data_IF_993158511423
#
_entry.id   IF_993158511423
#
_cell.length_a   1.000
_cell.length_b   1.000
_cell.length_c   1.000
_cell.angle_alpha   90.00
_cell.angle_beta   90.00
_cell.angle_gamma   90.00
#
_symmetry.space_group_name_H-M   'P 1'
#
loop_
_entity.id
_entity.type
_entity.pdbx_description
1 polymer ?
#
# COMPACT_ATOMS: atom_id res chain seq x y z
N UNK A 1 12.82 6.96 -15.78
CA UNK A 1 13.80 5.81 -15.63
C UNK A 1 14.68 5.87 -14.14
N UNK A 2 14.05 4.94 -13.41
CA UNK A 2 14.59 5.20 -12.12
C UNK A 2 15.19 3.75 -11.56
N UNK A 3 16.74 3.80 -11.65
CA UNK A 3 17.55 2.98 -11.20
C UNK A 3 17.28 2.29 -9.77
N UNK A 4 16.83 1.75 -9.40
CA UNK A 4 16.71 1.31 -7.51
C UNK A 4 18.18 0.68 -7.13
N UNK A 5 19.43 1.44 -7.01
CA UNK A 5 20.71 0.87 -6.65
C UNK A 5 20.33 0.78 -5.01
N UNK A 6 20.77 -0.36 -4.72
CA UNK A 6 20.98 -1.08 -4.02
C UNK A 6 22.12 -0.95 -3.21
N UNK A 7 22.58 0.04 -2.15
CA UNK A 7 23.68 0.18 -1.73
C UNK A 7 24.23 -0.87 -0.77
N UNK A 8 24.65 -1.92 -1.23
CA UNK A 8 25.70 -2.71 -0.09
C UNK A 8 26.82 -2.03 -0.51
N UNK A 9 26.45 -1.12 0.80
CA UNK A 9 28.55 -1.24 1.60
C UNK A 9 28.84 -2.13 2.09
N UNK A 10 29.75 -2.66 1.22
CA UNK A 10 30.96 -4.04 1.72
C UNK A 10 32.29 -2.76 1.44
N UNK A 11 33.17 -2.97 2.55
CA UNK A 11 34.41 -2.30 3.04
C UNK A 11 35.04 -2.47 1.61
N UNK A 12 36.27 -1.34 1.82
CA UNK A 12 37.43 -0.97 0.51
C UNK A 12 38.27 -2.46 1.27
N UNK A 13 39.02 -2.65 0.27
CA UNK A 13 39.86 -4.52 0.50
C UNK A 13 40.88 -3.35 -0.60
N UNK A 14 42.31 -3.33 -0.68
CA UNK A 14 43.52 -3.19 -1.13
C UNK A 14 43.57 -4.18 -2.01
N UNK A 15 44.45 -3.62 -2.80
CA UNK A 15 44.57 -4.53 -4.01
C UNK A 15 46.00 -5.39 -3.63
N UNK A 16 45.56 -6.75 -3.88
CA UNK A 16 46.76 -8.08 -3.77
C UNK A 16 46.60 -8.75 -5.00
N UNK A 17 47.37 -9.27 -5.64
CA UNK A 17 47.94 -9.81 -6.94
C UNK A 17 47.38 -11.26 -6.21
N UNK A 18 46.62 -12.16 -7.17
CA UNK A 18 46.59 -13.48 -7.36
C UNK A 18 45.39 -14.57 -6.55
N UNK A 19 44.31 -13.65 -6.35
CA UNK A 19 43.44 -14.68 -5.79
C UNK A 19 42.44 -15.43 -7.57
N UNK A 20 42.57 -17.04 -6.85
CA UNK A 20 41.85 -17.77 -7.84
C UNK A 20 40.25 -17.44 -7.92
N UNK A 21 40.16 -17.40 -9.35
CA UNK A 21 38.14 -16.79 -9.86
C UNK A 21 37.73 -18.15 -9.07
N UNK A 22 36.95 -17.27 -8.05
CA UNK A 22 36.01 -18.33 -7.79
C UNK A 22 34.93 -18.34 -8.12
N UNK A 23 34.00 -19.31 -8.20
CA UNK A 23 33.12 -19.25 -9.79
C UNK A 23 31.72 -17.92 -9.45
N UNK A 24 31.75 -16.87 -8.06
CA UNK A 24 30.81 -15.84 -7.96
C UNK A 24 31.22 -14.53 -9.12
N UNK A 25 32.15 -14.83 -9.73
CA UNK A 25 32.51 -13.42 -10.44
C UNK A 25 31.81 -14.07 -12.35
N UNK A 26 31.38 -14.80 -12.47
CA UNK A 26 31.15 -15.23 -13.69
C UNK A 26 29.25 -15.17 -13.92
N UNK A 27 28.47 -14.60 -12.76
CA UNK A 27 27.68 -14.42 -12.70
C UNK A 27 27.08 -13.29 -13.79
N UNK A 28 26.19 -13.58 -15.04
CA UNK A 28 25.27 -12.15 -15.37
C UNK A 28 24.48 -11.72 -14.71
N UNK A 29 24.55 -10.49 -14.31
CA UNK A 29 23.63 -9.50 -14.08
C UNK A 29 21.67 -10.08 -14.74
N UNK A 30 21.03 -10.73 -14.02
CA UNK A 30 20.31 -11.24 -14.22
C UNK A 30 19.15 -10.16 -13.60
N UNK A 31 17.94 -8.90 -14.93
CA UNK A 31 16.68 -8.59 -14.45
C UNK A 31 15.80 -9.19 -14.75
N UNK A 32 14.56 -9.01 -13.99
CA UNK A 32 13.26 -9.03 -14.09
C UNK A 32 12.06 -7.67 -13.88
N UNK A 33 11.72 -7.13 -14.60
CA UNK A 33 11.16 -6.23 -15.17
C UNK A 33 9.63 -6.78 -14.69
N UNK A 34 8.84 -5.48 -14.03
CA UNK A 34 7.17 -5.84 -13.51
C UNK A 34 6.17 -4.47 -14.28
N UNK A 35 5.33 -4.50 -14.65
CA UNK A 35 4.29 -3.51 -14.67
C UNK A 35 3.30 -4.14 -13.73
N UNK A 36 3.29 -2.86 -12.66
CA UNK A 36 2.06 -3.05 -11.43
C UNK A 36 1.12 -2.25 -11.71
N UNK A 37 0.24 -2.72 -10.38
CA UNK A 37 -1.06 -2.11 -10.68
C UNK A 37 -1.68 -3.08 -9.25
N UNK A 38 -2.62 -2.29 -8.58
CA UNK A 38 -3.64 -2.54 -7.41
C UNK A 38 -4.95 -2.90 -7.98
N UNK A 39 -5.25 -3.57 -7.26
CA UNK A 39 -6.56 -4.45 -7.12
C UNK A 39 -7.14 -4.03 -5.98
N UNK A 40 -7.88 -2.83 -5.99
CA UNK A 40 -8.70 -2.94 -4.63
C UNK A 40 -9.51 -1.31 -4.68
N UNK A 41 -10.68 -0.96 -3.78
CA UNK A 41 -11.17 0.12 -4.54
C UNK A 41 -12.63 0.04 -3.94
N UNK A 42 -13.38 -1.23 -3.77
CA UNK A 42 -14.41 -1.52 -3.37
C UNK A 42 -14.46 -0.98 -1.94
N UNK A 43 -15.62 -0.01 -1.41
CA UNK A 43 -16.32 0.69 -0.39
C UNK A 43 -16.09 -0.83 0.59
N UNK A 44 -15.46 -0.94 1.38
CA UNK A 44 -15.67 -1.55 3.04
C UNK A 44 -16.63 -1.68 3.89
N UNK A 45 -16.60 -0.01 4.11
CA UNK A 45 -17.42 0.40 4.69
C UNK A 45 -19.12 -0.43 4.74
N UNK A 46 -19.88 -1.02 5.59
CA UNK A 46 -21.26 -1.68 5.65
C UNK A 46 -21.70 -0.72 6.71
N UNK A 47 -22.78 -0.01 6.33
CA UNK A 47 -23.90 0.41 7.16
C UNK A 47 -24.98 -0.34 6.93
N UNK A 48 -26.05 -0.27 8.54
CA UNK A 48 -27.54 -0.81 8.83
C UNK A 48 -27.78 -0.01 8.43
N UNK A 49 -28.69 -0.22 6.97
CA UNK A 49 -29.48 0.48 6.79
C UNK A 49 -29.85 -0.34 5.18
N UNK A 50 -31.18 -0.09 4.75
CA UNK A 50 -31.29 -0.85 3.66
C UNK A 50 -31.39 0.17 2.00
N UNK A 51 -30.43 1.13 2.74
CA UNK A 51 -29.94 1.92 2.06
C UNK A 51 -28.73 1.98 1.78
N UNK A 52 -28.07 1.53 0.56
CA UNK A 52 -26.27 1.28 0.22
C UNK A 52 -25.62 3.13 0.75
N UNK A 53 -24.45 2.98 1.68
CA UNK A 53 -23.73 4.42 1.51
C UNK A 53 -24.03 4.92 -0.07
N UNK A 54 -24.48 5.87 0.05
CA UNK A 54 -24.53 7.22 -0.93
C UNK A 54 -22.58 7.41 -1.66
N UNK A 55 -22.04 6.78 -2.67
CA UNK A 55 -21.37 5.86 -3.00
C UNK A 55 -20.65 7.19 -3.65
N UNK A 56 -21.32 8.63 -3.99
CA UNK A 56 -20.98 9.47 -4.66
C UNK A 56 -20.31 10.46 -3.55
N UNK A 57 -20.25 10.12 -1.94
CA UNK A 57 -19.75 10.76 -0.90
C UNK A 57 -18.71 10.06 -0.38
N UNK A 58 -18.39 9.24 -0.85
CA UNK A 58 -17.31 8.61 0.02
C UNK A 58 -15.92 8.55 -0.90
N UNK A 59 -14.61 8.85 -0.46
CA UNK A 59 -13.76 8.67 -1.16
C UNK A 59 -12.89 7.13 -0.65
N UNK A 60 -13.43 6.39 -0.03
CA UNK A 60 -12.76 5.37 0.77
C UNK A 60 -12.37 4.38 -0.59
N UNK A 61 -13.00 3.97 -2.21
CA UNK A 61 -12.51 3.38 -3.22
C UNK A 61 -11.35 3.53 -3.45
N UNK A 62 -10.73 5.26 -3.39
CA UNK A 62 -10.08 5.70 -4.15
C UNK A 62 -8.31 5.81 -3.64
N UNK A 63 -7.74 5.77 -4.47
CA UNK A 63 -5.96 5.39 -4.77
C UNK A 63 -5.90 6.88 -5.18
N UNK A 64 -4.96 7.30 -4.37
CA UNK A 64 -3.62 8.87 -4.92
C UNK A 64 -2.82 8.81 -4.50
N UNK A 65 -2.36 7.55 -3.48
CA UNK A 65 -0.59 7.36 -3.56
C UNK A 65 -0.58 6.26 -3.40
N UNK A 66 0.66 5.04 -3.52
CA UNK A 66 1.25 3.88 -2.97
C UNK A 66 2.65 3.93 -2.72
N UNK A 67 3.13 3.23 -1.23
CA UNK A 67 4.15 2.65 -2.02
C UNK A 67 4.33 1.41 -2.09
N UNK A 68 5.22 0.50 -2.47
CA UNK A 68 5.35 -0.72 -3.02
C UNK A 68 7.14 -1.28 -2.70
N UNK A 69 7.27 -2.01 -1.95
CA UNK A 69 8.40 -2.61 -1.73
C UNK A 69 8.55 -4.50 -2.12
N UNK A 70 9.47 -4.73 -2.81
CA UNK A 70 9.70 -6.14 -3.35
C UNK A 70 10.65 -7.22 -2.49
N UNK A 71 10.09 -7.84 -2.09
CA UNK A 71 11.20 -8.82 -1.45
C UNK A 71 11.66 -10.34 -2.14
N UNK A 72 12.63 -10.96 -1.72
CA UNK A 72 12.63 -12.27 -2.33
C UNK A 72 12.41 -13.45 -1.44
N UNK A 73 11.61 -14.17 -1.64
CA UNK A 73 11.08 -15.31 -1.16
C UNK A 73 9.65 -15.26 -1.43
N UNK A 74 8.84 -16.49 -0.93
CA UNK A 74 7.38 -16.12 -0.96
C UNK A 74 7.13 -15.27 0.43
N UNK A 75 5.89 -15.26 0.74
CA UNK A 75 5.29 -14.18 2.05
C UNK A 75 5.32 -15.21 3.22
N UNK A 76 5.10 -16.76 3.03
CA UNK A 76 5.05 -17.64 4.29
C UNK A 76 6.67 -17.25 5.12
N UNK A 77 7.95 -16.82 4.02
CA UNK A 77 9.20 -16.82 4.55
C UNK A 77 9.68 -15.28 4.88
N UNK A 78 9.13 -14.45 4.51
CA UNK A 78 9.45 -13.15 5.18
C UNK A 78 9.35 -12.92 6.43
N UNK A 79 10.04 -12.62 7.18
CA UNK A 79 10.36 -11.84 8.30
C UNK A 79 10.31 -10.91 8.54
N UNK A 80 10.82 -10.15 10.01
CA UNK A 80 10.25 -8.59 10.34
C UNK A 80 12.03 -8.07 9.74
N UNK A 81 13.50 -9.38 9.86
CA UNK A 81 14.30 -8.47 8.88
C UNK A 81 14.63 -9.11 7.77
N UNK A 82 13.75 -9.07 6.85
CA UNK A 82 13.77 -9.48 5.29
C UNK A 82 13.94 -8.06 4.93
N UNK A 83 15.25 -7.66 4.18
CA UNK A 83 15.69 -6.42 3.60
C UNK A 83 14.31 -6.63 2.17
N UNK A 84 14.41 -5.32 1.89
CA UNK A 84 13.89 -4.78 0.65
C UNK A 84 14.80 -4.83 -0.20
N UNK A 85 14.40 -5.45 -1.55
CA UNK A 85 15.30 -5.57 -2.85
C UNK A 85 15.34 -4.68 -3.51
N UNK A 86 13.70 -3.47 -3.51
CA UNK A 86 13.81 -3.01 -4.72
C UNK A 86 12.33 -2.24 -3.55
N UNK A 87 12.42 -0.78 -3.99
CA UNK A 87 10.87 0.04 -3.66
C UNK A 87 10.73 1.07 -4.79
N UNK A 88 9.74 1.54 -4.30
CA UNK A 88 9.28 2.62 -5.24
C UNK A 88 7.68 3.37 -5.20
N UNK A 89 7.41 4.74 -5.18
CA UNK A 89 6.47 5.19 -4.55
C UNK A 89 5.63 6.07 -5.78
N UNK A 90 4.51 5.93 -5.98
CA UNK A 90 3.61 6.41 -6.87
C UNK A 90 2.68 7.14 -6.18
N UNK A 91 2.06 8.76 -7.16
CA UNK A 91 1.18 9.36 -6.71
C UNK A 91 0.38 9.81 -7.53
N UNK A 92 -0.63 10.35 -6.99
CA UNK A 92 -1.51 11.73 -7.97
C UNK A 92 -1.55 13.05 -7.94
N UNK A 93 -0.61 13.72 -6.86
CA UNK A 93 -0.37 14.74 -6.12
C UNK A 93 0.85 15.37 -7.27
N UNK A 94 1.22 16.56 -6.86
CA UNK A 94 2.59 17.44 -7.18
C UNK A 94 3.01 17.13 -8.55
N UNK A 95 2.09 17.00 -9.62
CA UNK A 95 2.68 16.55 -10.85
C UNK A 95 3.04 15.30 -11.71
N UNK A 96 2.73 14.05 -10.23
CA UNK A 96 3.22 12.61 -10.33
C UNK A 96 1.60 12.57 -10.94
N UNK A 97 1.53 11.42 -12.73
CA UNK A 97 0.55 11.24 -12.73
C UNK A 97 0.79 9.65 -12.87
N UNK A 98 1.25 9.10 -11.96
CA UNK A 98 2.21 7.53 -11.76
C UNK A 98 0.98 7.00 -11.67
N UNK A 99 -0.25 7.06 -11.39
CA UNK A 99 -1.79 6.07 -10.79
C UNK A 99 -2.65 6.27 -11.76
N UNK A 100 -3.09 5.58 -12.33
CA UNK A 100 -4.48 5.62 -13.22
C UNK A 100 -5.41 4.80 -13.29
N UNK A 101 -6.67 5.18 -13.44
CA UNK A 101 -7.53 4.44 -13.10
C UNK A 101 -7.46 3.14 -14.64
N UNK A 102 -7.72 2.18 -14.57
CA UNK A 102 -7.75 1.55 -15.46
C UNK A 102 -8.67 0.32 -15.17
N UNK A 103 -10.23 0.53 -15.50
CA UNK A 103 -11.50 -0.58 -14.87
C UNK A 103 -10.44 -1.20 -16.26
N UNK A 104 -10.98 -2.80 -16.28
CA UNK A 104 -11.19 -3.96 -16.96
C UNK A 104 -13.06 -4.26 -17.04
N UNK A 105 -13.60 -5.12 -17.80
CA UNK A 105 -14.70 -5.32 -18.13
C UNK A 105 -15.42 -6.39 -16.48
N UNK A 106 -14.18 -6.93 -16.10
CA UNK A 106 -13.72 -8.36 -14.97
C UNK A 106 -13.61 -7.71 -13.35
N UNK A 107 -13.11 -6.32 -13.55
CA UNK A 107 -12.85 -5.87 -12.32
C UNK A 107 -12.45 -4.18 -12.59
N UNK A 108 -13.85 -3.56 -12.08
CA UNK A 108 -13.59 -1.69 -12.41
C UNK A 108 -12.88 -0.99 -11.64
N UNK A 109 -12.38 -1.54 -10.85
CA UNK A 109 -11.21 -1.25 -9.44
C UNK A 109 -9.73 -1.67 -9.41
N UNK A 110 -8.94 -1.25 -10.74
CA UNK A 110 -7.62 -1.50 -11.07
C UNK A 110 -6.79 -0.04 -11.38
N UNK A 111 -5.92 -0.33 -10.57
CA UNK A 111 -4.98 1.02 -10.87
C UNK A 111 -3.99 1.02 -11.49
N UNK A 112 -3.38 1.27 -12.47
CA UNK A 112 -2.06 1.10 -13.10
C UNK A 112 -1.03 1.98 -12.68
N UNK A 113 0.05 1.45 -12.33
CA UNK A 113 0.79 2.24 -11.73
C UNK A 113 2.30 2.33 -12.73
N UNK A 114 2.21 3.52 -13.54
CA UNK A 114 2.92 4.69 -14.80
C UNK A 114 4.48 3.77 -14.88
N UNK A 115 5.06 3.48 -13.66
CA UNK A 115 6.61 3.04 -13.85
C UNK A 115 6.43 1.56 -13.31
N UNK A 116 7.26 0.83 -14.60
CA UNK A 116 7.70 -0.63 -14.16
C UNK A 116 9.04 -0.68 -12.98
N UNK A 117 9.06 -2.10 -12.16
CA UNK A 117 9.81 -1.69 -11.39
C UNK A 117 10.87 -2.96 -11.98
N UNK A 118 12.21 -2.61 -11.49
CA UNK A 118 13.32 -3.65 -12.33
C UNK A 118 13.74 -4.41 -10.95
N UNK A 119 14.11 -5.61 -11.09
CA UNK A 119 14.80 -6.73 -9.86
C UNK A 119 15.98 -7.52 -10.51
N UNK A 120 17.18 -6.62 -9.86
CA UNK A 120 18.12 -7.98 -10.18
C UNK A 120 17.57 -9.24 -9.22
N UNK A 121 18.14 -10.45 -10.17
CA UNK A 121 17.46 -11.94 -9.62
C UNK A 121 18.98 -12.51 -9.48
N UNK A 122 19.00 -13.04 -8.29
CA UNK A 122 20.24 -14.00 -7.84
C UNK A 122 19.87 -15.41 -8.56
N UNK A 123 19.81 -15.55 -10.06
CA UNK A 123 19.89 -16.73 -10.64
C UNK A 123 21.16 -16.92 -11.54
N UNK A 124 21.76 -18.20 -12.57
CA UNK A 124 22.67 -18.03 -12.90
C UNK A 124 22.50 -17.70 -14.16
N UNK A 125 21.47 -17.72 -14.86
CA UNK A 125 21.29 -16.87 -16.05
C UNK A 125 19.67 -16.90 -16.17
N UNK A 126 19.56 -16.57 -17.97
CA UNK A 126 17.88 -16.48 -17.98
C UNK A 126 17.29 -17.80 -17.90
N UNK A 127 18.12 -18.50 -17.92
CA UNK A 127 17.28 -19.78 -18.09
C UNK A 127 16.96 -20.92 -17.36
N UNK A 128 17.64 -20.03 -16.22
CA UNK A 128 17.51 -21.02 -14.84
C UNK A 128 16.04 -21.02 -14.63
N UNK A 129 15.41 -22.44 -14.22
CA UNK A 129 14.56 -23.33 -13.25
C UNK A 129 13.69 -22.99 -11.85
N UNK A 130 15.17 -22.56 -11.09
CA UNK A 130 15.19 -22.32 -9.47
C UNK A 130 15.25 -20.96 -9.74
N UNK A 131 13.90 -20.08 -10.17
CA UNK A 131 14.18 -18.81 -10.13
C UNK A 131 13.42 -18.80 -8.69
N UNK A 132 13.74 -18.02 -7.61
CA UNK A 132 13.33 -17.56 -6.48
C UNK A 132 11.64 -16.64 -6.53
N UNK A 133 11.15 -16.70 -5.91
CA UNK A 133 9.92 -16.21 -5.60
C UNK A 133 10.18 -14.79 -5.40
N UNK A 134 9.68 -14.20 -5.85
CA UNK A 134 8.85 -12.59 -5.43
C UNK A 134 7.92 -12.02 -4.62
N UNK A 135 7.60 -11.33 -3.61
CA UNK A 135 6.95 -11.35 -2.99
C UNK A 135 6.79 -9.07 -2.89
N UNK A 136 5.55 -8.56 -3.66
CA UNK A 136 5.32 -7.74 -3.45
C UNK A 136 4.59 -6.94 -2.72
N UNK A 137 4.85 -5.75 -1.62
CA UNK A 137 3.75 -5.49 -0.69
C UNK A 137 3.67 -4.37 -0.97
N UNK A 138 2.41 -3.45 -0.70
CA UNK A 138 1.73 -2.46 -1.14
C UNK A 138 1.12 -1.49 0.02
N UNK A 139 1.00 -0.58 0.23
CA UNK A 139 0.63 0.33 1.54
C UNK A 139 0.50 1.42 0.54
N UNK A 140 -1.05 1.75 0.29
CA UNK A 140 -1.32 2.33 -0.21
C UNK A 140 -2.19 3.53 0.68
N UNK A 141 -2.72 5.12 0.01
CA UNK A 141 -2.92 6.17 0.42
C UNK A 141 -2.09 7.10 1.91
N UNK A 142 -0.54 6.67 1.89
CA UNK A 142 0.14 6.92 2.81
C UNK A 142 0.71 8.59 2.80
N UNK A 143 0.03 9.19 1.74
CA UNK A 143 0.41 10.38 1.16
C UNK A 143 -0.60 11.04 1.21
N UNK A 144 -1.26 12.43 1.11
CA UNK A 144 -2.08 13.18 1.26
C UNK A 144 -2.19 14.91 0.31
N UNK A 145 -2.69 15.44 0.13
CA UNK A 145 -2.58 16.89 -0.52
C UNK A 145 -2.27 17.54 0.58
N UNK A 146 -2.19 17.38 1.68
CA UNK A 146 -2.14 18.27 3.17
C UNK A 146 -1.17 17.59 3.53
N UNK A 147 -0.63 16.59 4.15
CA UNK A 147 0.03 15.96 4.67
C UNK A 147 1.56 14.94 4.15
N UNK A 148 2.45 15.71 4.21
CA UNK A 148 3.69 14.88 4.24
C UNK A 148 4.73 14.17 4.56
N UNK A 149 4.28 14.47 5.90
CA UNK A 149 5.18 13.65 6.94
C UNK A 149 5.09 12.29 6.96
N UNK A 150 3.99 11.15 7.27
CA UNK A 150 4.13 10.02 7.17
C UNK A 150 4.76 9.48 5.59
N UNK A 151 4.85 10.37 4.85
CA UNK A 151 5.39 9.82 3.52
C UNK A 151 7.05 9.29 3.87
N UNK A 152 7.72 10.53 4.17
CA UNK A 152 8.94 11.27 4.44
C UNK A 152 9.68 9.99 5.33
N UNK A 153 8.62 9.86 6.39
CA UNK A 153 9.42 8.67 7.32
C UNK A 153 8.78 7.34 6.61
N UNK A 154 8.43 7.06 6.16
CA UNK A 154 8.19 5.79 5.12
C UNK A 154 9.45 5.74 4.20
N UNK A 155 9.33 6.02 3.89
CA UNK A 155 10.36 5.74 2.35
C UNK A 155 11.97 6.26 2.57
N UNK A 156 12.32 7.06 3.69
CA UNK A 156 13.54 7.55 4.66
C UNK A 156 13.91 5.96 5.06
N UNK A 157 13.11 5.26 6.19
CA UNK A 157 13.43 4.57 7.19
C UNK A 157 12.87 3.10 6.91
N UNK A 158 12.01 3.25 6.08
CA UNK A 158 11.36 1.37 5.74
C UNK A 158 12.67 0.71 4.89
N UNK A 159 13.47 -0.17 5.38
CA UNK A 159 14.64 -0.91 4.89
C UNK A 159 14.05 -2.67 5.00
N UNK A 160 13.34 -2.95 6.25
CA UNK A 160 12.63 -4.40 5.89
C UNK A 160 11.33 -4.48 5.75
N UNK A 161 10.86 -5.62 5.75
CA UNK A 161 9.66 -6.41 6.04
C UNK A 161 9.04 -5.73 7.23
N UNK A 162 9.82 -5.60 8.02
CA UNK A 162 8.99 -5.71 9.86
C UNK A 162 9.08 -3.87 10.17
N UNK A 163 9.78 -2.97 9.18
CA UNK A 163 9.28 -1.67 9.11
C UNK A 163 8.32 -1.44 8.45
N UNK A 164 8.11 -2.20 6.96
CA UNK A 164 6.72 -1.80 6.89
C UNK A 164 5.05 -2.13 7.67
N UNK A 165 4.72 -3.71 8.56
CA UNK A 165 4.88 -4.28 9.15
C UNK A 165 4.38 -3.13 10.87
N UNK A 166 5.68 -2.65 11.01
CA UNK A 166 5.91 -1.38 12.48
C UNK A 166 5.82 -0.28 12.42
N UNK A 167 5.35 0.22 11.23
CA UNK A 167 4.87 1.49 10.96
C UNK A 167 3.59 1.44 11.33
N UNK A 168 3.50 2.43 12.50
CA UNK A 168 1.80 2.89 12.89
C UNK A 168 1.59 4.01 12.18
N UNK A 169 0.98 4.01 10.91
CA UNK A 169 0.24 5.09 10.40
C UNK A 169 -0.57 6.43 11.52
N UNK A 170 0.38 7.16 11.53
CA UNK A 170 -0.14 8.25 12.99
C UNK A 170 -1.04 9.08 12.38
N UNK A 171 -0.95 9.48 11.28
CA UNK A 171 -1.71 10.93 10.67
C UNK A 171 -2.76 10.72 9.58
N UNK A 172 -3.55 10.04 10.17
CA UNK A 172 -4.68 9.75 8.57
C UNK A 172 -5.36 10.93 9.03
N UNK A 173 -5.40 11.75 7.95
CA UNK A 173 -6.91 12.66 7.59
C UNK A 173 -7.75 11.75 8.12
N UNK A 174 -9.25 12.14 8.53
CA UNK A 174 -10.79 10.98 8.80
C UNK A 174 -11.41 10.80 7.38
N UNK A 175 -10.79 11.31 5.94
CA UNK A 175 -10.91 10.76 4.76
C UNK A 175 -9.70 9.92 4.26
N UNK A 176 -8.67 9.97 4.52
CA UNK A 176 -7.86 8.51 4.00
C UNK A 176 -7.83 7.53 4.34
N UNK A 177 -8.13 6.47 3.68
CA UNK A 177 -7.87 5.38 3.57
C UNK A 177 -6.82 4.33 3.24
N UNK A 178 -6.53 4.23 4.71
CA UNK A 178 -5.17 3.49 3.93
C UNK A 178 -5.48 2.15 3.55
N UNK A 179 -4.96 1.36 2.75
CA UNK A 179 -4.90 0.04 2.26
C UNK A 179 -3.78 -0.44 2.24
N UNK A 180 -4.01 -1.81 2.72
CA UNK A 180 -2.56 -2.93 2.86
C UNK A 180 -2.47 -3.99 2.02
N UNK A 181 -1.32 -4.87 1.19
CA UNK A 181 -1.58 -6.13 0.41
C UNK A 181 -0.21 -6.31 0.18
N UNK A 182 -0.48 -7.89 -0.28
CA UNK A 182 0.30 -8.12 -0.98
C UNK A 182 -0.06 -9.28 -1.95
N UNK A 183 1.49 -9.73 -3.12
CA UNK A 183 1.12 -10.63 -3.71
C UNK A 183 2.30 -11.35 -3.93
N UNK A 184 2.50 -12.75 -3.66
CA UNK A 184 3.55 -13.32 -4.15
C UNK A 184 3.52 -14.42 -5.80
N UNK A 185 4.42 -13.85 -6.52
CA UNK A 185 4.88 -14.42 -7.72
C UNK A 185 5.77 -15.28 -7.79
N UNK A 186 5.97 -16.34 -8.50
CA UNK A 186 6.96 -17.47 -9.66
C UNK A 186 6.91 -17.41 -11.02
N UNK A 187 5.51 -17.25 -11.48
CA UNK A 187 6.15 -16.97 -12.98
C UNK A 187 6.36 -15.71 -13.33
N UNK A 188 7.48 -15.11 -13.59
CA UNK A 188 7.86 -14.00 -14.24
C UNK A 188 9.08 -14.39 -15.07
N UNK A 189 8.81 -13.49 -15.92
CA UNK A 189 10.09 -13.48 -16.53
C UNK A 189 11.43 -12.62 -16.93
N UNK A 190 12.68 -13.16 -17.09
CA UNK A 190 14.04 -12.96 -16.66
C UNK A 190 14.96 -12.45 -17.59
N UNK A 191 16.05 -11.65 -17.92
CA UNK A 191 16.78 -11.25 -18.86
C UNK A 191 18.08 -11.17 -17.91
N UNK A 192 19.40 -10.70 -18.95
CA UNK A 192 20.43 -10.41 -19.62
C UNK A 192 20.57 -9.20 -19.28
N UNK A 193 19.59 -8.18 -20.03
CA UNK A 193 19.89 -6.97 -20.28
C UNK A 193 18.46 -6.01 -20.21
N UNK A 194 18.49 -4.94 -19.38
CA UNK A 194 17.19 -4.24 -18.64
C UNK A 194 16.43 -3.89 -20.19
N UNK A 195 15.15 -3.55 -20.67
CA UNK A 195 14.54 -3.25 -21.75
C UNK A 195 14.73 -1.80 -21.96
N UNK A 196 14.21 -1.06 -22.99
CA UNK A 196 14.57 0.24 -23.48
C UNK A 196 12.98 0.62 -23.07
N UNK A 197 11.87 -0.86 -23.07
CA UNK A 197 10.55 -0.08 -23.06
C UNK A 197 9.71 -1.59 -22.09
N UNK A 198 9.05 -1.51 -21.33
CA UNK A 198 7.95 -2.55 -21.53
C UNK A 198 6.75 -2.11 -21.55
N UNK A 199 6.54 -3.58 -22.10
CA UNK A 199 5.00 -3.49 -23.07
C UNK A 199 4.08 -4.88 -22.27
N UNK A 200 3.06 -4.61 -21.40
CA UNK A 200 2.65 -5.30 -20.84
C UNK A 200 2.15 -6.10 -21.81
N UNK A 201 2.20 -7.61 -20.81
CA UNK A 201 1.98 -9.16 -21.84
C UNK A 201 3.12 -9.41 -22.90
N UNK A 202 3.89 -8.43 -23.37
CA UNK A 202 4.82 -8.81 -24.44
C UNK A 202 6.58 -9.42 -23.35
N UNK A 203 6.84 -8.41 -22.99
CA UNK A 203 8.13 -8.33 -22.53
C UNK A 203 8.15 -8.33 -21.20
N UNK A 204 7.55 -7.59 -20.46
CA UNK A 204 7.54 -7.60 -18.63
C UNK A 204 6.39 -8.08 -18.67
N UNK A 205 6.72 -8.92 -16.97
CA UNK A 205 5.29 -9.74 -15.77
C UNK A 205 4.97 -8.38 -15.39
N UNK A 206 3.49 -8.12 -15.65
CA UNK A 206 2.30 -8.09 -15.34
C UNK A 206 2.16 -8.49 -13.04
N UNK A 207 2.08 -7.37 -12.86
CA UNK A 207 1.55 -7.88 -10.76
C UNK A 207 0.22 -6.97 -10.65
N UNK A 208 -0.78 -7.90 -10.02
CA UNK A 208 -1.79 -7.34 -9.88
C UNK A 208 -1.86 -7.28 -8.24
N UNK A 209 -1.68 -6.40 -7.23
CA UNK A 209 -1.37 -6.28 -6.20
C UNK A 209 -3.16 -6.25 -4.98
N UNK A 210 -3.33 -6.97 -4.95
CA UNK A 210 -4.79 -6.77 -4.25
C UNK A 210 -4.53 -6.02 -2.73
N UNK A 211 -5.09 -5.10 -2.62
CA UNK A 211 -4.80 -4.25 -1.12
C UNK A 211 -6.56 -4.22 -0.69
N UNK A 212 -6.47 -4.06 0.60
CA UNK A 212 -7.42 -3.77 1.96
C UNK A 212 -7.44 -2.62 2.68
N UNK A 213 -8.52 -2.09 2.73
CA UNK A 213 -8.78 -1.09 3.78
C UNK A 213 -8.02 -1.48 5.18
N UNK A 214 -7.16 -0.85 5.76
CA UNK A 214 -6.65 -1.06 7.31
C UNK A 214 -7.70 -0.44 8.29
N UNK A 215 -8.03 0.58 7.68
CA UNK A 215 -9.10 1.56 8.38
C UNK A 215 -11.10 1.27 8.44
N UNK A 216 -11.57 0.87 9.70
CA UNK A 216 -13.04 1.09 9.36
C UNK A 216 -13.36 2.61 9.75
N UNK A 217 -15.00 2.65 8.86
CA UNK A 217 -15.64 3.80 9.13
C UNK A 217 -16.48 3.52 9.74
N UNK A 218 -17.02 4.28 11.12
CA UNK A 218 -17.63 4.16 11.92
C UNK A 218 -18.99 5.38 11.57
N UNK A 219 -20.51 5.27 11.28
CA UNK A 219 -20.88 6.25 11.13
C UNK A 219 -22.12 6.40 12.29
N UNK A 220 -22.06 6.98 13.18
CA UNK A 220 -23.26 7.06 13.91
C UNK A 220 -24.98 7.67 12.94
N UNK A 221 -25.77 6.65 12.86
CA UNK A 221 -26.70 6.75 12.31
C UNK A 221 -27.89 7.74 12.89
N UNK A 222 -27.86 7.83 14.41
CA UNK A 222 -28.73 8.44 14.72
C UNK A 222 -28.66 8.19 16.61
N UNK A 223 -28.58 10.01 17.31
CA UNK A 223 -28.39 10.21 18.55
C UNK A 223 -29.52 10.28 19.39
N UNK A 224 -30.40 9.32 19.72
CA UNK A 224 -31.59 9.46 20.50
C UNK A 224 -31.27 9.44 21.89
N UNK A 225 -32.01 11.45 22.34
CA UNK A 225 -32.20 12.05 23.40
C UNK A 225 -33.30 11.39 24.48
N UNK A 226 -33.23 10.47 25.21
CA UNK A 226 -34.32 10.30 25.82
C UNK A 226 -35.13 11.41 26.77
N UNK A 227 -35.85 12.60 26.76
CA UNK A 227 -36.31 13.30 27.75
C UNK A 227 -36.47 12.66 29.28
N UNK A 228 -35.42 12.49 29.96
CA UNK A 228 -35.87 12.01 31.52
C UNK A 228 -37.05 13.37 31.92
N UNK A 229 -38.39 12.85 31.83
CA UNK A 229 -39.00 13.47 32.64
C UNK A 229 -39.16 13.64 34.24
N UNK A 230 -38.76 14.93 34.65
CA UNK A 230 -38.56 14.62 36.23
C UNK A 230 -40.18 14.73 37.26
N UNK A 231 -40.85 13.45 36.83
CA UNK A 231 -42.02 13.93 37.64
C UNK A 231 -41.61 14.13 39.45
N UNK A 232 -41.96 14.93 40.06
CA UNK A 232 -41.65 15.55 41.08
C UNK A 232 -42.65 16.73 41.64
N UNK A 233 -43.27 15.73 43.11
CA UNK A 233 -44.61 16.62 43.65
C UNK A 233 -44.03 18.01 44.25
N UNK A 234 -44.89 18.72 44.34
CA UNK A 234 -43.95 20.11 44.80
C UNK A 234 -44.71 20.35 46.38
N UNK A 235 -44.68 21.29 47.57
CA UNK A 235 -44.82 21.45 48.76
C UNK A 235 -45.79 21.57 48.94
N UNK A 236 -46.86 21.00 48.01
CA UNK A 236 -48.50 21.80 48.48
C UNK A 236 -49.10 19.87 47.68
N UNK A 237 -48.57 18.93 47.51
CA UNK A 237 -48.76 17.69 46.53
C UNK A 237 -49.03 17.32 45.13
N UNK A 238 -48.98 18.53 44.70
CA UNK A 238 -49.28 18.37 43.24
C UNK A 238 -48.32 17.95 42.17
N UNK A 239 -48.89 17.78 41.11
CA UNK A 239 -47.62 16.68 40.43
C UNK A 239 -47.26 17.83 39.54
N UNK A 240 -45.92 18.17 39.33
CA UNK A 240 -45.20 18.49 38.00
C UNK A 240 -44.09 18.30 37.30
N UNK A 241 -44.34 18.42 36.02
CA UNK A 241 -43.57 18.29 35.00
C UNK A 241 -42.77 19.59 34.57
N UNK A 242 -41.55 19.29 34.92
CA UNK A 242 -40.03 20.63 34.40
C UNK A 242 -39.70 19.77 33.25
N UNK A 243 -39.87 20.41 32.17
CA UNK A 243 -39.42 20.37 31.05
C UNK A 243 -37.70 20.73 30.82
N UNK A 244 -36.61 20.23 31.55
CA UNK A 244 -35.47 20.98 30.93
C UNK A 244 -35.12 20.85 30.00
N UNK A 245 -34.97 22.44 29.36
CA UNK A 245 -34.23 22.60 27.50
C UNK A 245 -33.22 22.66 27.77
N UNK A 246 -32.12 21.56 27.16
CA UNK A 246 -30.40 21.76 26.98
C UNK A 246 -30.60 21.74 25.43
N UNK A 247 -30.24 23.02 25.13
CA UNK A 247 -29.87 23.31 23.82
C UNK A 247 -29.22 22.42 23.11
N UNK A 248 -29.86 22.33 21.93
CA UNK A 248 -29.14 21.15 20.66
C UNK A 248 -27.69 22.01 20.44
N UNK A 249 -26.78 21.28 20.51
CA UNK A 249 -25.27 20.85 20.08
C UNK A 249 -25.61 20.72 18.45
N UNK A 250 -25.73 21.19 17.95
CA UNK A 250 -25.40 21.30 16.27
C UNK A 250 -24.63 21.29 16.02
N UNK A 251 -24.10 20.24 15.42
CA UNK A 251 -22.32 19.35 14.96
C UNK A 251 -21.94 20.73 13.86
#
# INVERSE_FOLDING_TARGET
MLLAISCSMGDEVLDEVGKVVTEEESRTDIYAEFDLALTGGTLQTKSVGTEAPDNNKTTEGVINSCYIAAFLGGEDALTNGSEIIASAFYNTYQGGDAIGSAPTKDNPNIYALGNHMIIKIPVRNADATDKPKVTFVAVANILSADAKKDLDGFVANCKTYGDILGRRITMTDPNIFVKFGSVTISDYKVREKVLDECVEGENCTKVEIPVYQLTSAIQLEEFKVNKKVQTGTDSNGDLFSRKRRYPMLTL
#
